data_IF_345976270855
#
_entry.id   IF_345976270855
#
_cell.length_a   1.000
_cell.length_b   1.000
_cell.length_c   1.000
_cell.angle_alpha   90.00
_cell.angle_beta   90.00
_cell.angle_gamma   90.00
#
_symmetry.space_group_name_H-M   'P 1'
#
loop_
_entity.id
_entity.type
_entity.pdbx_description
1 polymer ?
#
# COMPACT_ATOMS: atom_id res chain seq x y z
N UNK A 1 -20.87 -2.16 -12.12
CA UNK A 1 -19.51 -2.25 -12.46
C UNK A 1 -18.37 -1.91 -11.51
N UNK A 2 -18.93 -0.18 -11.50
CA UNK A 2 -18.15 1.03 -10.56
C UNK A 2 -17.97 0.74 -9.00
N UNK A 3 -18.94 -0.17 -8.41
CA UNK A 3 -18.88 0.05 -6.92
C UNK A 3 -18.18 -1.17 -6.57
N UNK A 4 -17.68 -1.94 -7.65
CA UNK A 4 -17.02 -3.66 -7.19
C UNK A 4 -15.66 -3.21 -6.51
N UNK A 5 -15.10 -2.20 -7.40
CA UNK A 5 -13.92 -1.33 -7.41
C UNK A 5 -13.63 -0.53 -6.14
N UNK A 6 -14.75 -0.17 -5.68
CA UNK A 6 -14.88 1.18 -4.54
C UNK A 6 -14.94 0.28 -3.39
N UNK A 7 -15.51 -0.69 -3.43
CA UNK A 7 -15.73 -1.84 -2.48
C UNK A 7 -14.51 -2.54 -2.02
N UNK A 8 -14.22 -3.20 -2.97
CA UNK A 8 -12.49 -3.83 -3.01
C UNK A 8 -11.61 -2.99 -2.01
N UNK A 9 -11.22 -1.14 -2.42
CA UNK A 9 -10.15 -0.73 -1.87
C UNK A 9 -10.69 -0.54 -0.76
N UNK A 10 -12.20 -0.44 -0.14
CA UNK A 10 -12.42 -0.03 1.10
C UNK A 10 -12.05 -1.33 1.82
N UNK A 11 -12.10 -2.62 1.45
CA UNK A 11 -11.70 -3.88 2.42
C UNK A 11 -10.43 -3.76 2.35
N UNK A 12 -9.86 -3.48 1.35
CA UNK A 12 -8.10 -3.39 1.50
C UNK A 12 -7.51 -2.49 2.53
N UNK A 13 -8.43 -1.33 2.63
CA UNK A 13 -7.88 -0.53 3.56
C UNK A 13 -8.39 -0.44 5.18
N UNK A 14 -9.56 -0.96 5.20
CA UNK A 14 -9.77 -1.68 6.85
C UNK A 14 -9.40 -2.87 7.11
N UNK A 15 -8.35 -3.77 6.15
CA UNK A 15 -7.54 -4.78 6.53
C UNK A 15 -6.47 -4.38 7.16
N UNK A 16 -6.28 -3.39 6.22
CA UNK A 16 -4.43 -2.65 6.68
C UNK A 16 -4.65 -2.08 7.74
N UNK A 17 -5.68 -1.25 8.13
CA UNK A 17 -5.81 -0.42 8.92
C UNK A 17 -6.05 -1.32 10.61
N UNK A 18 -6.74 -2.12 10.50
CA UNK A 18 -7.11 -3.35 11.39
C UNK A 18 -6.27 -4.13 11.99
N UNK A 19 -4.77 -4.60 11.24
CA UNK A 19 -4.15 -4.74 11.75
C UNK A 19 -2.77 -4.61 12.22
N UNK A 20 -2.93 -3.06 11.96
CA UNK A 20 -1.18 -2.21 12.83
C UNK A 20 -2.18 -1.41 14.01
N UNK A 21 -2.00 -1.12 15.60
CA UNK A 21 -2.65 -0.41 16.34
C UNK A 21 -2.13 0.92 15.58
N UNK A 22 -2.38 1.68 15.91
CA UNK A 22 -2.65 3.07 15.79
C UNK A 22 -1.33 3.63 16.92
N UNK A 23 -1.53 3.43 17.65
CA UNK A 23 -1.01 3.81 19.34
C UNK A 23 0.36 3.05 19.62
N UNK A 24 0.70 2.30 19.18
CA UNK A 24 2.12 1.62 18.79
C UNK A 24 2.61 1.88 17.71
N UNK A 25 2.18 2.07 16.38
CA UNK A 25 2.46 2.78 15.36
C UNK A 25 3.10 4.44 15.82
N UNK A 26 2.47 4.59 16.73
CA UNK A 26 3.01 6.39 17.55
C UNK A 26 3.99 6.21 18.19
N UNK A 27 3.99 5.12 18.86
CA UNK A 27 5.58 5.08 19.80
C UNK A 27 6.48 4.57 19.63
N UNK A 28 6.48 3.69 18.07
CA UNK A 28 7.75 2.95 18.04
C UNK A 28 8.21 3.78 16.52
N UNK A 29 7.34 4.59 15.79
CA UNK A 29 8.17 5.71 14.93
C UNK A 29 8.39 5.31 13.92
N UNK A 30 7.72 4.44 13.25
CA UNK A 30 7.92 3.96 11.95
C UNK A 30 6.93 2.94 11.82
N UNK A 31 6.04 2.83 11.94
CA UNK A 31 5.06 1.38 11.26
C UNK A 31 5.03 2.29 9.52
N UNK A 32 5.52 0.91 8.62
CA UNK A 32 5.55 1.37 7.33
C UNK A 32 4.91 0.07 6.79
N UNK A 33 4.40 0.04 5.89
CA UNK A 33 3.34 -0.70 5.27
C UNK A 33 4.30 -1.50 3.78
N UNK A 34 4.42 -2.91 3.84
CA UNK A 34 4.99 -3.79 3.13
C UNK A 34 3.90 -4.55 2.15
N UNK A 35 4.09 -4.32 0.60
CA UNK A 35 3.14 -4.81 -0.07
C UNK A 35 5.04 -5.66 -1.58
N UNK A 36 4.14 -6.80 -2.22
CA UNK A 36 4.98 -7.45 -3.73
C UNK A 36 3.56 -7.30 -4.27
N UNK A 37 4.29 -6.49 -5.30
CA UNK A 37 3.62 -5.96 -6.56
C UNK A 37 3.95 -7.37 -7.35
N UNK A 38 2.61 -8.39 -7.77
CA UNK A 38 2.82 -9.77 -8.54
C UNK A 38 2.72 -9.35 -9.61
N UNK A 39 4.34 -10.23 -10.40
CA UNK A 39 4.94 -10.60 -11.24
C UNK A 39 3.78 -11.89 -11.60
N UNK A 40 3.07 -11.45 -12.96
CA UNK A 40 2.16 -12.66 -13.67
C UNK A 40 3.11 -13.44 -15.04
N UNK A 41 4.51 -12.75 -15.02
CA UNK A 41 4.82 -13.07 -16.08
C UNK A 41 4.09 -12.24 -17.66
N UNK A 42 3.66 -11.22 -17.29
CA UNK A 42 2.73 -10.37 -18.31
C UNK A 42 3.46 -8.88 -17.63
N UNK A 43 4.19 -8.24 -18.61
CA UNK A 43 5.15 -7.26 -18.01
C UNK A 43 4.20 -5.68 -17.88
N UNK A 44 2.93 -5.83 -18.64
CA UNK A 44 2.38 -4.40 -19.12
C UNK A 44 1.06 -4.57 -17.66
N UNK A 45 0.79 -5.81 -17.09
CA UNK A 45 -0.20 -6.38 -16.01
C UNK A 45 0.84 -5.72 -15.13
N UNK A 46 1.88 -5.79 -14.44
CA UNK A 46 3.31 -5.84 -13.61
C UNK A 46 3.15 -4.32 -13.77
N UNK A 47 3.89 -3.68 -14.74
CA UNK A 47 3.67 -2.46 -14.59
C UNK A 47 2.65 -1.55 -14.09
N UNK A 48 1.26 -1.85 -14.39
CA UNK A 48 0.07 -1.26 -14.22
C UNK A 48 -0.37 -1.36 -12.82
N UNK A 49 0.36 -2.37 -12.11
CA UNK A 49 0.02 -2.68 -10.63
C UNK A 49 0.94 -1.72 -9.73
N UNK A 50 2.03 -2.00 -10.37
CA UNK A 50 3.52 -0.66 -9.73
C UNK A 50 2.85 0.60 -9.43
N UNK A 51 2.30 1.06 -11.01
CA UNK A 51 1.88 2.32 -11.06
C UNK A 51 0.93 2.83 -10.19
N UNK A 52 0.17 1.63 -10.02
CA UNK A 52 -1.39 2.14 -9.25
C UNK A 52 -0.66 2.20 -7.71
N UNK A 53 -0.03 1.18 -7.16
CA UNK A 53 0.64 1.28 -5.82
C UNK A 53 1.68 2.77 -5.37
N UNK A 54 2.09 3.07 -6.65
CA UNK A 54 3.22 4.29 -6.86
C UNK A 54 2.20 5.85 -6.71
N UNK A 55 1.06 5.61 -7.02
CA UNK A 55 0.02 6.51 -6.83
C UNK A 55 -0.74 6.91 -5.43
N UNK A 56 -0.63 5.18 -5.19
CA UNK A 56 -1.36 5.15 -3.35
C UNK A 56 -0.19 5.70 -2.49
N UNK A 57 1.07 6.49 -3.19
CA UNK A 57 2.35 7.05 -2.34
C UNK A 57 3.39 5.92 -2.23
N UNK A 58 3.40 4.50 -2.59
CA UNK A 58 3.93 3.22 -2.30
C UNK A 58 5.40 4.14 -3.22
N UNK A 59 6.92 3.56 -2.43
CA UNK A 59 8.25 3.66 -2.86
C UNK A 59 8.58 2.48 -3.36
N UNK A 60 9.42 1.85 -4.10
CA UNK A 60 9.63 0.60 -4.80
C UNK A 60 11.37 0.87 -3.62
N UNK A 61 11.59 -0.75 -3.52
CA UNK A 61 12.88 -0.79 -2.46
C UNK A 61 13.88 -0.61 -3.40
N UNK A 62 15.18 -0.34 -2.70
CA UNK A 62 16.35 0.20 -4.21
C UNK A 62 16.53 -1.00 -4.34
N UNK A 63 16.76 -2.46 -3.76
CA UNK A 63 17.17 -3.78 -4.38
C UNK A 63 16.41 -4.53 -5.14
N UNK A 64 15.19 -4.44 -4.41
CA UNK A 64 13.83 -5.06 -5.01
C UNK A 64 12.47 -4.51 -5.20
N UNK A 65 12.61 -3.88 -6.45
CA UNK A 65 11.59 -2.88 -7.02
C UNK A 65 10.23 -3.35 -7.23
N UNK A 66 9.73 -4.41 -7.30
CA UNK A 66 8.57 -4.91 -6.92
C UNK A 66 8.35 -5.29 -5.53
N UNK A 67 8.95 -5.00 -5.13
CA UNK A 67 8.42 -4.98 -3.15
C UNK A 67 8.65 -3.44 -2.86
N UNK A 68 7.67 -2.61 -2.78
CA UNK A 68 6.97 -1.53 -1.99
C UNK A 68 6.93 -1.15 -0.64
N UNK A 69 6.88 -0.29 -0.26
CA UNK A 69 6.56 0.52 1.13
C UNK A 69 5.83 1.45 0.91
N UNK A 70 5.13 1.79 2.01
CA UNK A 70 4.48 3.24 2.70
C UNK A 70 4.62 3.73 3.80
N UNK A 71 5.22 4.46 4.06
CA UNK A 71 5.77 5.16 5.29
C UNK A 71 4.22 5.70 6.11
N UNK A 72 3.65 4.60 7.47
CA UNK A 72 2.21 5.09 8.03
C UNK A 72 2.60 6.78 8.81
N UNK A 73 3.54 7.04 8.54
CA UNK A 73 3.81 8.68 8.48
C UNK A 73 3.28 9.97 7.90
N UNK A 74 3.09 9.23 6.53
CA UNK A 74 2.14 9.58 5.49
C UNK A 74 0.69 8.97 5.24
N UNK A 75 0.38 8.26 6.45
CA UNK A 75 -1.35 7.57 6.24
C UNK A 75 -1.75 8.94 7.34
N UNK A 76 -1.21 9.42 8.24
CA UNK A 76 -1.71 10.14 9.22
C UNK A 76 -1.96 11.57 8.74
N UNK A 77 -1.66 11.89 7.20
CA UNK A 77 -2.11 13.20 6.40
C UNK A 77 -2.77 13.19 5.46
N UNK A 78 -3.55 11.30 5.10
CA UNK A 78 -4.76 11.76 4.29
C UNK A 78 -5.90 11.24 4.98
N UNK A 79 -5.63 11.26 6.43
CA UNK A 79 -7.27 10.62 7.56
C UNK A 79 -7.55 12.49 8.07
N UNK A 80 -7.63 13.42 8.05
CA UNK A 80 -7.48 14.20 8.25
C UNK A 80 -7.97 15.22 7.43
#
# INVERSE_FOLDING_TARGET
MKDLRAAATEAILWQIASSVSPAVAKQIGTSVVILDVLDCGDAEKTSRRADLYTAFGFQPLPTTPLRMFLPVATISSLLE
#
